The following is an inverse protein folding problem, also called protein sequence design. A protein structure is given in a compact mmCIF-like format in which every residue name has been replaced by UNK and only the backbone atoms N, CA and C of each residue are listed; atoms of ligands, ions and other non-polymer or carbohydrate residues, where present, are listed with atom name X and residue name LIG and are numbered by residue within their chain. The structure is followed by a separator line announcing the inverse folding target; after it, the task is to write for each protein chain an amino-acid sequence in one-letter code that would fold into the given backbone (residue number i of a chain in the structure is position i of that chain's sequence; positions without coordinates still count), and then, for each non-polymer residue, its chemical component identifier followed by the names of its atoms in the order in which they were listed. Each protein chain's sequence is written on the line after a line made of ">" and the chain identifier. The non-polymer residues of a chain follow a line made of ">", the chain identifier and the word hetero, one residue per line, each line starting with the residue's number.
data_IF_503097760870
#
_entry.id   IF_503097760870
#
_cell.length_a   1.000
_cell.length_b   1.000
_cell.length_c   1.000
_cell.angle_alpha   90.00
_cell.angle_beta   90.00
_cell.angle_gamma   90.00
#
_symmetry.space_group_name_H-M   'P 1'
#
loop_
_entity.id
_entity.type
_entity.pdbx_description
1 polymer ?
#
# COMPACT_ATOMS: atom_id res chain seq x y z
N UNK A 1 17.47 -9.37 -8.57
CA UNK A 1 16.27 -10.29 -8.31
C UNK A 1 15.74 -9.05 -8.76
N UNK A 2 14.25 -8.98 -8.78
CA UNK A 2 13.37 -8.26 -9.62
C UNK A 2 12.48 -8.35 -7.92
N UNK A 3 12.08 -6.91 -7.73
CA UNK A 3 11.27 -6.73 -6.77
C UNK A 3 9.71 -7.08 -6.84
N UNK A 4 9.61 -7.06 -5.74
CA UNK A 4 8.17 -7.82 -5.85
C UNK A 4 7.15 -6.74 -5.72
N UNK A 5 6.12 -6.51 -7.01
CA UNK A 5 5.06 -5.71 -7.21
C UNK A 5 4.03 -5.63 -6.02
N UNK A 6 4.17 -4.22 -6.25
CA UNK A 6 2.58 -4.22 -5.21
C UNK A 6 1.77 -3.07 -5.89
N UNK A 7 0.34 -3.81 -5.60
CA UNK A 7 -0.36 -2.21 -6.00
C UNK A 7 -1.44 -1.86 -4.56
N UNK A 8 -2.27 -0.82 -5.19
CA UNK A 8 -2.68 -0.09 -3.62
C UNK A 8 -4.30 -0.45 -4.36
N UNK A 9 -5.25 -0.91 -3.78
CA UNK A 9 -6.41 -0.90 -4.11
C UNK A 9 -7.70 0.19 -3.00
N UNK A 10 -7.70 1.19 -3.29
CA UNK A 10 -8.28 2.36 -2.99
C UNK A 10 -9.51 2.75 -3.40
N UNK A 11 -10.42 3.75 -2.99
CA UNK A 11 -11.77 3.91 -3.24
C UNK A 11 -12.62 4.50 -1.89
N UNK A 12 -13.68 4.76 -2.20
CA UNK A 12 -14.43 5.36 -1.28
C UNK A 12 -15.23 3.97 -0.39
N UNK A 13 -15.99 3.98 0.81
CA UNK A 13 -16.22 3.32 1.64
C UNK A 13 -17.88 2.60 0.45
N UNK A 14 -17.57 1.33 1.19
CA UNK A 14 -18.69 0.62 -0.06
C UNK A 14 -18.78 0.47 -1.29
N UNK A 15 -17.65 1.40 -2.31
CA UNK A 15 -17.02 1.35 -3.57
C UNK A 15 -17.01 -0.44 -3.92
N UNK A 16 -16.63 -1.37 -3.12
CA UNK A 16 -16.75 -2.84 -3.83
C UNK A 16 -15.23 -2.98 -3.79
N UNK A 17 -13.89 -2.75 -2.80
CA UNK A 17 -12.73 -3.35 -3.01
C UNK A 17 -12.66 -4.05 -2.80
N UNK A 18 -12.98 -4.61 -1.21
CA UNK A 18 -13.07 -6.15 -0.84
C UNK A 18 -13.68 -7.37 -2.09
N UNK A 19 -14.16 -7.04 -2.82
CA UNK A 19 -15.04 -7.96 -3.90
C UNK A 19 -13.81 -7.76 -5.15
N UNK A 20 -13.41 -6.65 -5.97
CA UNK A 20 -12.56 -7.01 -6.39
C UNK A 20 -11.15 -7.84 -5.83
N UNK A 21 -10.86 -7.36 -4.52
CA UNK A 21 -10.03 -8.82 -3.83
C UNK A 21 -10.16 -9.80 -4.15
N UNK A 22 -11.22 -10.12 -3.73
CA UNK A 22 -11.93 -11.77 -3.75
C UNK A 22 -11.77 -12.12 -5.47
N UNK A 23 -12.23 -11.26 -6.41
CA UNK A 23 -11.76 -11.83 -7.40
C UNK A 23 -10.80 -11.87 -7.96
N UNK A 24 -9.34 -11.25 -7.72
CA UNK A 24 -8.10 -11.84 -7.60
C UNK A 24 -7.64 -12.69 -7.04
N UNK A 25 -8.56 -13.40 -6.06
CA UNK A 25 -7.75 -14.49 -5.06
C UNK A 25 -8.30 -15.29 -5.79
N UNK A 26 -9.91 -14.98 -6.10
CA UNK A 26 -10.34 -16.10 -6.83
C UNK A 26 -9.52 -17.20 -8.40
N UNK A 27 -8.72 -16.34 -8.81
CA UNK A 27 -8.01 -16.70 -10.23
C UNK A 27 -6.72 -16.05 -10.27
N UNK A 28 -6.11 -17.02 -9.20
CA UNK A 28 -4.68 -16.28 -8.80
C UNK A 28 -3.86 -16.54 -10.05
N UNK A 29 -3.93 -17.11 -10.90
CA UNK A 29 -3.21 -17.60 -12.18
C UNK A 29 -2.22 -18.12 -11.89
N UNK A 30 -1.63 -19.09 -11.23
CA UNK A 30 -0.68 -19.48 -11.06
C UNK A 30 0.45 -18.72 -9.81
N UNK A 31 0.55 -17.42 -9.31
CA UNK A 31 0.44 -16.28 -9.23
C UNK A 31 0.21 -16.29 -7.25
N UNK A 32 1.24 -16.47 -6.00
CA UNK A 32 0.79 -16.01 -4.98
C UNK A 32 0.80 -14.53 -4.49
N UNK A 33 -0.72 -14.47 -4.15
CA UNK A 33 -0.76 -12.97 -3.83
C UNK A 33 -0.88 -12.73 -1.99
N UNK A 34 0.07 -11.65 -1.88
CA UNK A 34 -0.38 -11.59 -0.27
C UNK A 34 -1.08 -10.37 0.07
N UNK A 35 -2.14 -10.55 0.72
CA UNK A 35 -3.11 -9.35 0.47
C UNK A 35 -3.27 -8.70 1.97
N UNK A 36 -2.66 -7.48 1.76
CA UNK A 36 -3.01 -6.73 3.45
C UNK A 36 -4.19 -5.84 3.21
N UNK A 37 -4.94 -6.04 4.49
CA UNK A 37 -6.35 -5.44 4.43
C UNK A 37 -6.23 -4.01 5.48
N UNK A 38 -6.05 -2.93 5.29
CA UNK A 38 -6.21 -2.02 6.72
C UNK A 38 -7.21 -1.41 6.72
N UNK A 39 -8.10 -1.93 7.52
CA UNK A 39 -9.66 -1.22 8.36
C UNK A 39 -9.30 -0.55 9.36
N UNK A 40 -10.47 0.47 9.33
CA UNK A 40 -10.90 1.16 10.60
C UNK A 40 -11.86 0.84 11.32
N UNK A 41 -11.36 0.22 12.36
CA UNK A 41 -12.45 -0.71 13.53
C UNK A 41 -11.81 -1.74 14.17
N UNK A 42 -12.59 -1.75 15.21
CA UNK A 42 -11.59 -2.87 16.38
C UNK A 42 -12.76 -4.09 15.62
N UNK A 43 -13.58 -4.05 14.75
CA UNK A 43 -14.37 -5.22 14.19
C UNK A 43 -13.59 -5.41 12.74
N UNK A 44 -13.09 -6.24 12.07
CA UNK A 44 -12.43 -6.29 10.87
C UNK A 44 -13.18 -7.23 10.06
N UNK A 45 -14.40 -6.20 10.01
CA UNK A 45 -15.51 -6.86 8.97
C UNK A 45 -15.00 -7.38 7.37
N UNK A 46 -14.81 -6.26 6.98
CA UNK A 46 -13.83 -6.58 5.60
C UNK A 46 -12.89 -7.44 5.63
N UNK A 47 -12.03 -7.62 6.19
CA UNK A 47 -10.98 -9.21 6.16
C UNK A 47 -11.60 -9.99 6.30
N UNK A 48 -12.81 -10.67 7.26
CA UNK A 48 -13.65 -11.72 7.69
C UNK A 48 -14.55 -12.28 6.05
N UNK A 49 -14.80 -11.01 4.95
CA UNK A 49 -14.95 -11.52 3.39
C UNK A 49 -13.81 -12.17 2.54
N UNK A 50 -12.84 -11.90 2.91
CA UNK A 50 -11.83 -12.71 1.78
C UNK A 50 -11.85 -14.05 1.85
N UNK A 51 -11.83 -14.57 0.66
CA UNK A 51 -11.90 -16.14 0.30
C UNK A 51 -11.15 -16.48 0.95
N UNK A 52 -10.11 -16.38 0.51
CA UNK A 52 -8.44 -17.36 1.44
C UNK A 52 -7.89 -16.21 2.40
N UNK A 53 -8.48 -16.70 3.79
CA UNK A 53 -8.06 -16.22 5.32
C UNK A 53 -6.67 -16.98 5.53
N UNK A 54 -6.52 -18.09 5.07
CA UNK A 54 -5.39 -19.17 6.00
C UNK A 54 -4.20 -19.37 5.98
N UNK A 55 -3.45 -18.96 4.67
CA UNK A 55 -1.79 -18.60 4.55
C UNK A 55 -1.37 -17.14 3.92
N UNK A 56 -2.11 -16.24 2.97
CA UNK A 56 -1.64 -15.34 2.23
C UNK A 56 -2.41 -13.95 2.71
N UNK A 57 -2.99 -14.08 3.59
CA UNK A 57 -3.43 -12.75 3.93
C UNK A 57 -3.10 -12.56 5.67
N UNK A 58 -2.38 -11.30 5.33
CA UNK A 58 -2.16 -10.48 6.73
C UNK A 58 -3.00 -9.09 6.93
N UNK A 59 -3.64 -9.42 8.29
CA UNK A 59 -4.40 -8.53 8.61
C UNK A 59 -3.51 -7.66 9.81
N UNK A 60 -3.18 -6.02 9.17
CA UNK A 60 -3.26 -5.00 10.00
C UNK A 60 -4.01 -4.69 11.03
N UNK A 61 -4.22 -5.06 11.90
CA UNK A 61 -4.61 -4.97 13.44
C UNK A 61 -4.05 -3.83 14.09
N UNK A 62 -4.70 -2.61 13.68
CA UNK A 62 -4.62 -1.50 15.53
C UNK A 62 -5.11 -0.38 14.47
N UNK A 63 -6.10 0.04 15.75
CA UNK A 63 -6.18 1.93 15.72
C UNK A 63 -5.80 2.75 15.93
N UNK A 64 -5.93 3.87 15.19
CA UNK A 64 -5.46 5.37 15.34
C UNK A 64 -4.66 5.82 14.23
N UNK A 65 -4.95 5.72 13.25
CA UNK A 65 -4.31 5.56 11.90
C UNK A 65 -3.88 7.31 11.30
N UNK A 66 -4.28 8.06 11.95
CA UNK A 66 -3.57 9.33 11.18
C UNK A 66 -2.18 9.66 11.49
N UNK A 67 -1.63 9.01 12.40
CA UNK A 67 -0.18 9.46 12.54
C UNK A 67 0.88 8.37 12.73
N UNK A 68 0.53 6.81 12.50
CA UNK A 68 1.30 5.51 12.57
C UNK A 68 1.12 4.58 11.73
N UNK A 69 0.41 4.60 10.35
CA UNK A 69 0.60 3.81 9.78
C UNK A 69 1.62 3.38 8.83
N UNK A 70 2.46 4.51 8.69
CA UNK A 70 3.37 4.30 7.75
C UNK A 70 4.57 2.97 8.70
N UNK A 71 4.83 3.07 9.48
CA UNK A 71 5.76 2.15 10.59
C UNK A 71 4.91 0.67 10.62
N UNK A 72 3.87 0.65 10.60
CA UNK A 72 3.48 -0.85 11.06
C UNK A 72 3.44 -1.38 9.94
N UNK A 73 3.20 -0.71 8.73
CA UNK A 73 2.96 -1.18 7.22
C UNK A 73 4.03 -1.58 6.76
N UNK A 74 5.38 -0.77 7.07
CA UNK A 74 6.58 -0.82 6.78
C UNK A 74 7.53 -1.83 7.50
N UNK A 75 6.72 -2.40 8.89
CA UNK A 75 7.29 -3.44 9.83
C UNK A 75 6.22 -4.67 8.94
N UNK A 76 5.34 -4.79 8.97
CA UNK A 76 5.07 -5.62 8.05
C UNK A 76 4.89 -6.49 6.59
N UNK A 77 5.73 -5.20 5.64
CA UNK A 77 6.56 -5.84 4.77
C UNK A 77 7.60 -5.86 4.69
N UNK A 78 8.35 -5.42 6.13
CA UNK A 78 9.89 -5.97 5.81
C UNK A 78 9.73 -7.45 6.89
N UNK A 79 8.57 -8.20 7.53
CA UNK A 79 8.48 -9.28 7.68
C UNK A 79 8.51 -10.11 6.51
N UNK A 80 7.67 -9.64 5.33
CA UNK A 80 7.31 -10.59 4.75
C UNK A 80 8.35 -10.49 3.25
N UNK A 81 9.57 -9.58 3.65
CA UNK A 81 10.24 -9.99 2.66
C UNK A 81 11.54 -10.49 3.37
N UNK A 82 11.35 -10.81 4.67
CA UNK A 82 12.68 -11.52 5.29
C UNK A 82 12.61 -12.57 5.76
N UNK A 83 10.87 -12.77 5.40
CA UNK A 83 10.50 -14.33 5.35
C UNK A 83 10.83 -15.30 4.17
N UNK A 84 10.63 -16.44 4.46
CA UNK A 84 10.95 -17.35 3.29
C UNK A 84 10.50 -17.75 2.31
N UNK A 85 9.28 -17.65 2.74
CA UNK A 85 8.11 -17.29 1.28
C UNK A 85 7.53 -15.87 1.22
N UNK A 86 8.25 -16.03 0.01
CA UNK A 86 8.21 -14.32 -0.53
C UNK A 86 6.91 -14.56 -1.65
N UNK A 87 6.03 -13.61 -1.65
CA UNK A 87 4.79 -13.69 -2.82
C UNK A 87 5.11 -13.16 -4.10
N UNK A 88 4.56 -13.40 -5.29
CA UNK A 88 4.78 -13.08 -6.07
C UNK A 88 4.49 -11.50 -6.44
N UNK A 89 3.02 -11.14 -5.88
CA UNK A 89 2.54 -9.61 -5.91
C UNK A 89 2.22 -9.43 -4.29
N UNK A 90 2.35 -8.17 -4.04
CA UNK A 90 1.36 -7.45 -2.67
C UNK A 90 0.44 -6.85 -2.99
N UNK A 91 -0.75 -7.21 -2.25
CA UNK A 91 -2.07 -6.04 -2.89
C UNK A 91 -2.35 -5.27 -1.47
N UNK A 92 -2.32 -4.07 -1.26
CA UNK A 92 -2.96 -3.65 -0.38
C UNK A 92 -4.39 -2.83 -0.40
N UNK A 93 -5.53 -3.10 0.40
CA UNK A 93 -6.66 -2.33 0.61
C UNK A 93 -6.29 -1.25 1.54
N UNK A 94 -6.68 -0.83 1.07
CA UNK A 94 -6.64 0.98 1.68
C UNK A 94 -7.73 1.33 2.05
N UNK A 95 -7.99 1.30 3.41
CA UNK A 95 -9.09 1.87 4.24
C UNK A 95 -10.10 2.99 3.28
N UNK A 96 -11.34 2.77 2.91
CA UNK A 96 -12.32 3.56 2.32
C UNK A 96 -12.09 5.44 2.57
N UNK A 97 -11.47 5.61 3.49
CA UNK A 97 -10.90 7.42 3.40
C UNK A 97 -9.86 7.17 3.76
N UNK A 98 -8.63 6.49 3.83
CA UNK A 98 -7.56 6.29 3.55
C UNK A 98 -7.08 7.21 2.38
N UNK A 99 -6.06 8.03 1.90
CA UNK A 99 -5.00 8.24 1.31
C UNK A 99 -4.15 7.67 0.46
N UNK A 100 -5.04 6.47 -0.74
CA UNK A 100 -3.94 5.36 -1.31
C UNK A 100 -2.99 5.96 -1.17
N UNK A 101 -2.51 7.19 -1.72
CA UNK A 101 -0.97 7.43 -2.21
C UNK A 101 0.21 7.81 -0.95
N UNK A 102 -0.72 7.67 0.12
CA UNK A 102 0.46 7.29 1.44
C UNK A 102 0.84 5.82 1.34
N UNK A 103 0.02 5.24 1.31
CA UNK A 103 0.19 3.79 1.11
C UNK A 103 1.29 3.36 -0.12
N UNK A 104 1.00 3.95 -1.31
CA UNK A 104 1.90 3.76 -2.47
C UNK A 104 3.75 4.43 -1.97
N UNK A 105 3.73 5.08 -1.42
CA UNK A 105 4.84 5.71 -1.10
C UNK A 105 5.94 4.42 -0.40
N UNK A 106 5.09 3.64 0.01
CA UNK A 106 5.87 2.70 1.02
C UNK A 106 6.46 1.26 -0.14
N UNK A 107 5.93 1.45 -1.04
CA UNK A 107 6.49 0.77 -2.38
C UNK A 107 7.62 1.24 -3.03
N UNK A 108 7.82 2.63 -3.12
CA UNK A 108 8.83 3.61 -3.41
C UNK A 108 9.82 3.85 -2.63
N UNK A 109 9.93 3.86 -1.18
CA UNK A 109 10.81 3.87 -0.23
C UNK A 109 11.47 2.53 -0.04
N UNK A 110 10.91 1.46 -0.20
CA UNK A 110 11.29 -0.30 0.08
C UNK A 110 12.22 -0.33 -1.42
N UNK A 111 13.49 -0.89 -1.34
CA UNK A 111 14.13 -1.16 -2.40
C UNK A 111 13.63 -2.46 -3.21
N UNK A 112 13.30 -3.21 -2.28
CA UNK A 112 12.69 -4.55 -2.37
C UNK A 112 11.10 -5.06 -3.11
N UNK A 113 10.81 -4.03 -3.64
CA UNK A 113 9.14 -3.70 -4.01
C UNK A 113 9.48 -2.68 -5.40
N UNK A 114 8.42 -3.22 -6.10
CA UNK A 114 7.97 -2.76 -6.89
C UNK A 114 6.86 -2.10 -7.01
N UNK A 115 6.59 -0.52 -7.16
CA UNK A 115 5.16 0.05 -7.26
C UNK A 115 4.61 -0.02 -8.58
N UNK A 116 3.61 -1.13 -8.47
CA UNK A 116 2.67 -1.45 -9.90
C UNK A 116 1.42 -0.24 -10.22
N UNK A 117 1.02 0.53 -9.39
CA UNK A 117 -0.24 1.18 -9.23
C UNK A 117 -1.43 1.35 -8.29
N UNK A 118 -1.80 2.52 -8.46
CA UNK A 118 -3.16 2.64 -7.43
C UNK A 118 -4.22 2.55 -8.21
N UNK A 119 -5.45 1.42 -7.55
CA UNK A 119 -6.32 1.00 -8.64
C UNK A 119 -7.19 1.61 -7.74
N UNK A 120 -8.11 2.86 -7.87
CA UNK A 120 -9.49 3.31 -7.40
C UNK A 120 -10.56 2.68 -7.72
N UNK A 121 -11.30 2.17 -6.80
CA UNK A 121 -12.68 1.72 -7.61
C UNK A 121 -13.51 2.64 -7.04
N UNK A 122 -14.31 2.78 -7.59
CA UNK A 122 -15.73 3.77 -7.95
C UNK A 122 -17.10 3.19 -7.58
N UNK A 123 -17.66 3.37 -7.50
CA UNK A 123 -19.13 3.33 -7.33
C UNK A 123 -19.47 3.68 -7.99
N UNK A 124 -19.89 2.94 -9.30
CA UNK A 124 -20.37 3.75 -10.37
C UNK A 124 -21.92 4.33 -10.07
N UNK A 125 -23.00 3.83 -9.42
CA UNK A 125 -24.24 4.07 -9.05
C UNK A 125 -24.22 5.22 -8.70
N UNK A 126 -23.08 5.33 -7.71
CA UNK A 126 -23.26 6.55 -6.52
C UNK A 126 -22.14 7.93 -6.84
N UNK A 127 -21.23 7.49 -7.46
CA UNK A 127 -20.05 8.34 -7.57
C UNK A 127 -20.98 9.75 -7.75
N UNK A 128 -21.32 10.21 -8.72
CA UNK A 128 -22.05 11.19 -9.13
C UNK A 128 -22.67 12.14 -8.15
N UNK A 129 -23.01 11.61 -7.31
CA UNK A 129 -23.78 12.02 -6.04
C UNK A 129 -22.84 12.04 -4.53
N UNK A 130 -21.84 11.64 -4.84
CA UNK A 130 -20.98 11.30 -3.27
C UNK A 130 -20.09 12.66 -4.38
N UNK A 131 -19.90 13.03 -5.44
CA UNK A 131 -18.50 13.63 -6.18
C UNK A 131 -19.46 15.12 -5.59
N UNK A 132 -20.61 16.10 -5.69
CA UNK A 132 -20.98 16.73 -5.19
C UNK A 132 -21.75 17.00 -3.92
N UNK A 133 -21.53 15.66 -3.14
CA UNK A 133 -21.30 15.73 -1.45
C UNK A 133 -20.68 16.98 -0.99
N UNK A 134 -21.30 17.76 0.08
CA UNK A 134 -20.24 18.73 0.99
C UNK A 134 -19.16 17.97 1.67
N UNK A 135 -19.28 16.72 2.38
CA UNK A 135 -18.34 16.39 3.45
C UNK A 135 -17.49 15.41 2.82
N UNK A 136 -17.69 14.63 1.72
CA UNK A 136 -16.88 13.45 1.11
C UNK A 136 -16.63 13.73 -0.27
N UNK A 137 -17.32 14.97 -1.06
CA UNK A 137 -16.53 15.17 -2.22
C UNK A 137 -15.21 15.43 -2.44
N UNK A 138 -14.68 16.29 -1.87
CA UNK A 138 -12.92 16.02 -2.15
C UNK A 138 -12.51 15.28 -1.70
N UNK A 139 -12.90 14.55 -0.58
CA UNK A 139 -11.95 13.82 -0.42
C UNK A 139 -12.12 12.07 -1.76
N UNK A 140 -13.30 12.15 -2.05
CA UNK A 140 -13.44 10.89 -3.35
C UNK A 140 -13.19 11.66 -4.31
N UNK A 141 -12.86 12.97 -5.18
CA UNK A 141 -12.10 13.49 -6.20
C UNK A 141 -10.56 13.30 -5.59
N UNK A 142 -9.66 13.19 -4.42
CA UNK A 142 -8.58 13.16 -4.12
C UNK A 142 -8.08 11.69 -4.40
N UNK A 143 -8.78 10.55 -3.91
CA UNK A 143 -8.77 9.81 -4.39
C UNK A 143 -8.96 9.12 -5.78
N UNK A 144 -9.73 9.69 -6.27
CA UNK A 144 -9.91 9.42 -8.09
C UNK A 144 -8.41 9.93 -8.74
N UNK A 145 -8.08 11.12 -8.40
CA UNK A 145 -7.21 11.88 -9.36
C UNK A 145 -5.63 11.43 -8.89
N UNK A 146 -5.42 10.30 -7.60
CA UNK A 146 -4.30 9.81 -7.79
C UNK A 146 -4.32 8.41 -8.20
N UNK A 147 -5.64 8.38 -9.07
CA UNK A 147 -5.12 6.58 -8.95
C UNK A 147 -4.49 6.23 -10.49
N UNK A 148 -3.68 5.32 -11.02
CA UNK A 148 -3.63 4.79 -12.08
C UNK A 148 -3.93 3.96 -12.98
N UNK A 149 -5.12 3.68 -12.20
CA UNK A 149 -6.56 2.75 -12.77
C UNK A 149 -7.84 3.42 -12.07
N UNK A 150 -9.01 3.57 -12.76
CA UNK A 150 -10.28 3.50 -12.46
C UNK A 150 -11.13 2.51 -12.82
N UNK A 151 -11.50 1.62 -11.66
CA UNK A 151 -11.78 0.47 -11.63
C UNK A 151 -13.64 0.53 -11.25
N UNK A 152 -14.75 0.79 -12.70
CA UNK A 152 -15.78 1.20 -12.47
C UNK A 152 -17.02 -0.09 -11.86
N UNK A 153 -17.07 -0.19 -10.64
CA UNK A 153 -18.54 -1.17 -10.47
C UNK A 153 -19.86 -0.72 -9.92
N UNK A 154 -20.07 -1.49 -10.11
CA UNK A 154 -21.81 -1.40 -10.03
C UNK A 154 -22.87 -0.90 -10.43
N UNK A 155 -22.32 -0.74 -11.96
CA UNK A 155 -23.13 -0.01 -12.84
C UNK A 155 -22.37 -0.24 -13.99
N UNK A 156 -23.26 0.04 -15.39
CA UNK A 156 -22.45 -0.02 -16.69
C UNK A 156 -21.91 1.03 -16.37
N UNK A 157 -20.58 1.07 -17.47
CA UNK A 157 -20.11 2.62 -17.42
C UNK A 157 -20.74 2.94 -19.05
N UNK A 158 -21.10 4.38 -18.88
CA UNK A 158 -21.46 5.11 -19.56
C UNK A 158 -20.85 6.63 -19.92
N UNK A 159 -21.11 7.04 -21.33
CA UNK A 159 -20.32 7.99 -22.07
C UNK A 159 -20.75 9.78 -20.92
N UNK A 160 -21.15 9.69 -19.82
CA UNK A 160 -21.88 10.60 -18.99
C UNK A 160 -20.74 10.52 -17.90
N UNK A 161 -20.57 9.11 -17.24
CA UNK A 161 -19.93 9.11 -15.91
C UNK A 161 -18.32 8.85 -16.24
N UNK A 162 -18.25 8.48 -17.51
CA UNK A 162 -16.47 8.35 -18.40
C UNK A 162 -15.88 9.70 -18.29
N UNK A 163 -17.09 10.49 -18.80
CA UNK A 163 -16.45 12.32 -18.93
C UNK A 163 -16.07 12.87 -17.50
N UNK A 164 -17.53 12.38 -16.98
CA UNK A 164 -17.15 13.16 -15.18
C UNK A 164 -16.15 12.66 -14.62
N UNK A 165 -15.85 10.90 -15.00
CA UNK A 165 -13.98 10.80 -14.26
C UNK A 165 -13.13 11.02 -14.77
N UNK A 166 -12.84 11.69 -16.40
CA UNK A 166 -12.28 12.31 -17.38
C UNK A 166 -11.64 13.38 -16.80
N UNK A 167 -12.52 14.53 -15.98
CA UNK A 167 -12.09 15.53 -15.36
C UNK A 167 -11.33 15.86 -14.26
N UNK A 168 -11.75 14.76 -13.91
CA UNK A 168 -10.84 14.37 -12.43
C UNK A 168 -9.45 13.61 -11.97
N UNK A 169 -9.32 13.05 -13.07
CA UNK A 169 -8.22 12.02 -13.51
C UNK A 169 -7.74 11.66 -15.25
N UNK A 170 -6.74 11.28 -15.81
CA UNK A 170 -6.55 10.77 -16.93
C UNK A 170 -6.13 9.24 -16.31
N UNK A 171 -6.18 8.61 -15.51
CA UNK A 171 -6.40 7.36 -15.51
C UNK A 171 -7.49 6.62 -16.27
N UNK A 172 -6.65 5.20 -17.08
CA UNK A 172 -7.60 4.17 -17.94
C UNK A 172 -8.79 4.13 -16.89
N UNK A 173 -9.80 3.92 -17.65
CA UNK A 173 -11.17 3.91 -17.01
C UNK A 173 -11.74 2.32 -17.20
N UNK A 174 -11.26 1.40 -16.21
CA UNK A 174 -11.88 -0.01 -16.92
C UNK A 174 -13.29 -0.55 -15.92
N UNK A 175 -14.34 -0.86 -16.69
CA UNK A 175 -15.40 -1.34 -16.11
C UNK A 175 -15.71 -2.80 -15.69
N UNK A 176 -16.15 -3.53 -14.49
CA UNK A 176 -15.85 -4.22 -14.01
C UNK A 176 -16.20 -6.06 -14.51
N UNK A 177 -16.69 -5.87 -15.59
CA UNK A 177 -16.88 -6.86 -16.72
C UNK A 177 -15.89 -7.28 -17.61
N UNK A 178 -15.22 -6.26 -18.27
CA UNK A 178 -14.11 -6.23 -18.97
C UNK A 178 -13.24 -6.21 -18.04
N UNK A 179 -12.80 -5.87 -17.01
CA UNK A 179 -11.28 -6.16 -16.82
C UNK A 179 -11.07 -7.40 -15.91
N UNK A 180 -10.11 -7.97 -17.07
CA UNK A 180 -9.11 -9.20 -16.35
C UNK A 180 -8.66 -9.12 -15.20
N UNK A 181 -7.80 -9.85 -14.50
CA UNK A 181 -6.94 -9.95 -13.34
C UNK A 181 -5.51 -9.08 -14.11
N UNK A 182 -4.90 -9.90 -14.93
CA UNK A 182 -3.90 -9.42 -15.99
C UNK A 182 -4.09 -7.88 -16.28
N UNK A 183 -5.46 -7.39 -16.33
CA UNK A 183 -5.03 -5.81 -16.90
C UNK A 183 -5.03 -5.03 -15.85
N UNK A 184 -5.88 -5.46 -14.36
CA UNK A 184 -5.93 -4.71 -13.64
C UNK A 184 -4.37 -5.20 -12.53
N UNK A 185 -3.63 -5.72 -12.69
CA UNK A 185 -2.44 -5.87 -12.10
C UNK A 185 -1.33 -6.06 -12.78
N UNK A 186 -1.41 -5.76 -14.04
CA UNK A 186 -0.32 -5.29 -14.92
C UNK A 186 0.36 -4.14 -15.03
N UNK A 187 1.25 -3.27 -15.37
CA UNK A 187 2.17 -2.10 -15.38
C UNK A 187 1.36 -1.27 -16.63
N UNK A 188 0.41 -0.75 -15.91
CA UNK A 188 0.07 0.21 -16.69
C UNK A 188 1.25 0.96 -16.62
N UNK A 189 1.59 2.15 -17.38
CA UNK A 189 2.72 3.00 -17.53
C UNK A 189 2.49 3.77 -15.82
N UNK A 190 3.22 3.07 -14.99
CA UNK A 190 3.44 3.82 -13.42
C UNK A 190 4.04 5.31 -13.66
N UNK A 191 2.82 6.12 -13.29
CA UNK A 191 3.20 7.14 -12.71
C UNK A 191 4.77 7.50 -12.24
N UNK A 192 5.63 8.33 -12.95
CA UNK A 192 7.15 8.70 -12.13
C UNK A 192 6.39 8.74 -10.70
N UNK A 193 7.74 8.32 -9.49
CA UNK A 193 7.46 8.74 -7.93
C UNK A 193 7.44 10.23 -7.80
N UNK A 194 7.29 10.82 -8.53
CA UNK A 194 7.52 12.50 -8.52
C UNK A 194 6.14 12.69 -8.80
N UNK A 195 5.39 11.54 -9.27
CA UNK A 195 4.08 12.44 -9.51
C UNK A 195 2.53 12.08 -8.71
N UNK A 196 3.35 10.89 -7.82
CA UNK A 196 2.23 10.07 -6.78
C UNK A 196 1.81 11.16 -5.60
N UNK A 197 2.37 12.48 -5.14
CA UNK A 197 1.85 13.08 -4.22
C UNK A 197 2.29 14.53 -4.19
N UNK A 198 1.40 15.37 -3.42
CA UNK A 198 2.36 16.66 -3.29
C UNK A 198 3.58 15.76 -2.41
N UNK A 199 5.11 16.67 -2.62
CA UNK A 199 6.19 16.51 -2.27
C UNK A 199 6.67 16.15 -0.57
N UNK A 200 6.09 14.87 -0.53
CA UNK A 200 6.55 13.98 0.48
C UNK A 200 7.94 14.09 0.49
N UNK A 201 8.80 14.60 1.04
CA UNK A 201 10.46 14.58 1.30
C UNK A 201 11.10 13.09 0.48
N UNK A 202 11.80 13.71 -0.54
CA UNK A 202 12.42 12.52 -1.42
C UNK A 202 13.34 11.91 -0.58
N UNK A 203 12.95 10.40 -0.24
CA UNK A 203 13.97 9.58 0.52
C UNK A 203 15.26 9.26 -0.37
N UNK A 204 16.18 9.92 0.62
CA UNK A 204 17.62 9.23 0.12
C UNK A 204 18.11 8.10 0.86
N UNK A 205 18.41 6.74 0.20
CA UNK A 205 19.05 5.64 0.16
C UNK A 205 20.28 5.78 0.71
N UNK A 206 20.46 4.91 1.92
CA UNK A 206 21.77 5.28 1.80
C UNK A 206 22.61 4.07 2.64
N UNK A 207 23.54 3.35 2.12
CA UNK A 207 24.39 2.35 2.71
C UNK A 207 25.90 2.44 3.66
N UNK A 208 25.81 1.99 4.11
CA UNK A 208 28.02 2.06 4.91
C UNK A 208 27.67 0.73 5.56
N UNK A 209 29.37 -0.19 5.29
CA UNK A 209 29.64 -0.79 5.70
C UNK A 209 31.01 -0.43 6.77
N UNK A 210 30.75 -0.77 7.76
CA UNK A 210 32.20 -0.49 8.87
C UNK A 210 32.37 -1.66 9.48
N UNK A 211 33.67 -1.86 9.66
CA UNK A 211 34.19 -2.43 10.68
C UNK A 211 33.91 -2.16 12.11
N UNK A 212 33.28 -2.13 12.81
CA UNK A 212 32.93 -1.86 13.89
C UNK A 212 32.23 -2.41 14.85
N UNK A 213 32.89 -2.75 16.28
CA UNK A 213 32.05 -3.26 17.28
C UNK A 213 31.33 -2.51 18.20
N UNK A 214 30.16 -2.65 18.57
CA UNK A 214 29.21 -2.07 19.14
C UNK A 214 29.18 -2.67 20.43
N UNK A 215 28.96 -2.01 21.37
CA UNK A 215 27.84 -2.54 22.96
C UNK A 215 26.71 -1.63 22.38
N UNK A 216 25.77 -3.27 22.68
CA UNK A 216 24.25 -3.40 22.57
C UNK A 216 23.38 -2.03 22.87
N UNK A 217 24.07 -2.04 24.36
CA UNK A 217 23.43 -0.62 24.84
C UNK A 217 23.73 0.77 24.69
N UNK A 218 25.09 1.11 24.09
CA UNK A 218 25.59 2.55 23.47
C UNK A 218 24.79 2.22 22.26
N UNK A 219 24.95 1.26 21.26
CA UNK A 219 24.04 1.18 19.73
C UNK A 219 22.21 1.22 20.17
N UNK A 220 21.45 1.09 20.99
CA UNK A 220 20.21 1.33 20.75
C UNK A 220 20.50 2.83 21.33
N UNK A 221 20.83 3.43 22.95
CA UNK A 221 21.18 4.72 22.57
C UNK A 221 21.74 5.67 21.14
N UNK A 222 22.23 5.13 20.05
CA UNK A 222 22.85 5.94 19.42
C UNK A 222 21.23 5.89 18.19
N UNK A 223 20.68 4.50 17.85
CA UNK A 223 19.52 4.33 17.69
C UNK A 223 18.02 5.25 18.15
N UNK A 224 18.38 5.36 19.05
CA UNK A 224 17.20 6.63 19.61
C UNK A 224 17.40 7.96 19.32
N UNK A 225 18.77 8.65 19.59
CA UNK A 225 19.07 9.54 19.09
C UNK A 225 19.22 9.77 17.36
N UNK A 226 19.14 8.81 16.73
CA UNK A 226 19.50 9.35 15.19
C UNK A 226 18.78 10.92 14.41
N UNK A 227 19.42 10.75 13.65
CA UNK A 227 18.71 12.13 12.83
C UNK A 227 17.02 11.86 12.94
N UNK A 228 16.26 13.12 13.15
CA UNK A 228 14.95 13.08 12.62
C UNK A 228 14.69 12.48 11.30
N UNK A 229 15.34 12.62 10.42
CA UNK A 229 15.41 12.47 8.74
C UNK A 229 15.24 10.83 8.74
N UNK A 230 16.21 10.22 9.68
CA UNK A 230 16.25 8.97 9.23
C UNK A 230 14.95 7.90 9.59
N UNK A 231 14.13 7.53 8.83
CA UNK A 231 13.00 6.74 8.84
C UNK A 231 12.76 5.35 9.39
N UNK A 232 13.73 4.60 8.48
CA UNK A 232 13.98 3.49 8.44
C UNK A 232 15.35 3.13 8.38
N UNK A 233 15.89 1.83 9.07
CA UNK A 233 17.50 1.21 9.22
C UNK A 233 16.75 0.04 9.43
N UNK A 234 18.06 -0.77 8.54
CA UNK A 234 18.03 -2.41 8.26
C UNK A 234 19.72 -2.70 8.32
N UNK A 235 19.93 -3.25 9.21
CA UNK A 235 21.97 -4.07 8.89
C UNK A 235 21.54 -5.12 9.83
N UNK A 236 23.22 -5.71 9.71
CA UNK A 236 23.65 -6.34 10.53
C UNK A 236 25.04 -5.79 11.63
N UNK A 237 24.90 -6.01 12.79
CA UNK A 237 25.93 -4.90 13.52
C UNK A 237 26.75 -6.03 14.30
N UNK A 238 28.04 -6.13 14.33
CA UNK A 238 28.65 -6.70 15.43
C UNK A 238 28.56 -6.21 16.81
N UNK A 239 28.40 -6.83 17.41
CA UNK A 239 28.48 -6.63 19.26
C UNK A 239 28.56 -7.42 20.11
N UNK A 240 29.73 -7.03 20.46
CA UNK A 240 30.32 -7.89 21.63
C UNK A 240 31.07 -9.22 20.67
N UNK A 241 30.20 -10.03 21.35
CA UNK A 241 31.04 -11.96 20.32
C UNK A 241 29.89 -12.19 19.42
N UNK A 242 28.62 -11.00 19.03
CA UNK A 242 27.43 -12.21 18.17
C UNK A 242 27.25 -10.11 16.94
N UNK A 243 26.78 -11.02 15.89
CA UNK A 243 26.29 -10.09 15.18
C UNK A 243 24.50 -10.11 15.57
N UNK A 244 24.26 -8.61 15.87
CA UNK A 244 22.53 -8.33 16.08
C UNK A 244 22.05 -7.90 14.56
N UNK A 245 21.19 -8.29 14.37
CA UNK A 245 19.78 -7.71 13.52
C UNK A 245 19.69 -6.32 13.86
N UNK A 246 19.19 -5.55 13.09
CA UNK A 246 18.86 -3.96 13.82
C UNK A 246 17.87 -3.57 12.94
N UNK A 247 16.26 -3.72 13.12
CA UNK A 247 15.43 -2.57 12.69
C UNK A 247 14.96 -1.58 13.14
N UNK A 248 14.27 -0.47 12.56
CA UNK A 248 14.60 0.90 13.25
C UNK A 248 13.15 0.99 12.61
N UNK A 249 12.31 1.65 12.40
CA UNK A 249 11.01 2.39 11.74
C UNK A 249 10.18 3.34 12.36
N UNK A 250 10.49 4.31 12.19
CA UNK A 250 9.98 5.53 13.31
C UNK A 250 10.21 5.26 14.25
N UNK A 251 9.52 5.55 15.43
CA UNK A 251 9.86 5.69 16.80
C UNK A 251 10.21 4.00 16.83
N UNK A 252 10.08 2.58 16.53
CA UNK A 252 10.11 1.61 16.52
C UNK A 252 11.69 1.20 16.88
N UNK A 253 12.32 0.45 17.47
CA UNK A 253 14.08 -0.38 17.30
C UNK A 253 13.64 -1.73 17.84
N UNK A 254 13.97 -2.42 16.67
CA UNK A 254 14.94 -3.66 17.85
C UNK A 254 16.35 -3.74 16.85
N UNK A 255 16.62 -5.13 18.14
CA UNK A 255 18.22 -5.34 18.40
C UNK A 255 18.32 -6.09 18.89
#
# INVERSE_FOLDING_TARGET
>A
MTGIPLTVIGGYLGAGKTTLINQILREPQGKRYLVMVNDFGAINVDASLLVSADEDTIQLSNGCVCCTMGADLFLAIGDVLDGDMRPDHIVIEASGIADPAKIANVAVAEPDLVYQGIITVVDGANILDQLVDRFVGDQVRDQIRVADLIYVSKTELNDHLSMQLATISKAPILKSDAATIEMLLSPSTPKAPDQIAAPHAAYTKWFAEADVEFNRNTLIYALQDRPKGVFRMKGFVRAETRMLSVHVVGAHIDV
#
